data_IF_338136070872
#
_entry.id   IF_338136070872
#
_cell.length_a   1.000
_cell.length_b   1.000
_cell.length_c   1.000
_cell.angle_alpha   90.00
_cell.angle_beta   90.00
_cell.angle_gamma   90.00
#
_symmetry.space_group_name_H-M   'P 1'
#
loop_
_entity.id
_entity.type
_entity.pdbx_description
1 polymer ?
#
# COMPACT_ATOMS: atom_id res chain seq x y z
N UNK A 1 22.81 -16.58 5.47
CA UNK A 1 22.35 -16.55 4.53
C UNK A 1 21.09 -17.13 4.20
N UNK A 2 20.16 -16.40 3.34
CA UNK A 2 18.88 -16.23 3.02
C UNK A 2 18.00 -15.94 4.11
N UNK A 3 17.21 -14.76 3.95
CA UNK A 3 16.52 -14.35 2.53
C UNK A 3 15.48 -12.95 2.16
N UNK A 4 16.38 -12.25 2.01
CA UNK A 4 15.78 -10.93 1.69
C UNK A 4 14.67 -11.25 0.10
N UNK A 5 13.36 -11.06 0.12
CA UNK A 5 12.32 -10.90 -0.45
C UNK A 5 11.12 -9.24 0.12
N UNK A 6 11.45 -8.65 0.54
CA UNK A 6 10.61 -7.75 0.60
C UNK A 6 10.75 -6.37 -0.84
N UNK A 7 11.96 -6.04 -1.50
CA UNK A 7 11.52 -5.22 -2.61
C UNK A 7 11.38 -5.60 -4.09
N UNK A 8 10.30 -6.83 -4.69
CA UNK A 8 10.66 -6.89 -5.61
C UNK A 8 8.68 -6.53 -6.93
N UNK A 9 8.56 -5.92 -6.24
CA UNK A 9 6.68 -5.29 -6.68
C UNK A 9 7.27 -4.31 -7.72
N UNK A 10 8.01 -3.16 -7.53
CA UNK A 10 7.83 -2.16 -8.41
C UNK A 10 8.59 -2.51 -10.05
N UNK A 11 9.89 -3.66 -10.25
CA UNK A 11 10.29 -3.85 -11.22
C UNK A 11 9.43 -4.86 -12.01
N UNK A 12 8.85 -6.01 -10.65
CA UNK A 12 7.90 -7.02 -11.50
C UNK A 12 6.41 -6.26 -12.27
N UNK A 13 5.88 -5.53 -11.43
CA UNK A 13 5.35 -4.85 -12.51
C UNK A 13 5.01 -4.01 -13.54
N UNK A 14 6.56 -3.15 -13.20
CA UNK A 14 6.86 -2.70 -15.27
C UNK A 14 6.74 -3.76 -15.70
N UNK A 15 7.67 -5.12 -15.81
CA UNK A 15 7.59 -6.05 -16.69
C UNK A 15 6.60 -6.92 -17.40
N UNK A 16 5.29 -7.12 -16.10
CA UNK A 16 4.22 -7.23 -16.32
C UNK A 16 3.48 -6.01 -17.27
N UNK A 17 3.51 -5.10 -17.08
CA UNK A 17 2.61 -3.48 -17.91
C UNK A 17 3.38 -3.49 -19.28
N UNK A 18 4.97 -4.01 -18.93
CA UNK A 18 5.36 -3.78 -20.85
C UNK A 18 4.77 -4.74 -21.89
N UNK A 19 5.42 -6.25 -20.74
CA UNK A 19 4.49 -7.49 -21.58
C UNK A 19 3.02 -7.21 -21.53
N UNK A 20 2.24 -6.90 -21.03
CA UNK A 20 0.39 -6.39 -21.40
C UNK A 20 0.27 -5.86 -22.30
N UNK A 21 1.58 -4.71 -22.84
CA UNK A 21 1.39 -3.57 -23.42
C UNK A 21 1.68 -3.99 -25.03
N UNK A 22 2.92 -5.42 -24.86
CA UNK A 22 3.48 -6.31 -25.90
C UNK A 22 2.18 -7.45 -26.41
N UNK A 23 1.71 -7.52 -25.57
CA UNK A 23 0.73 -8.83 -25.94
C UNK A 23 -0.50 -8.24 -26.88
N UNK A 24 -1.17 -7.17 -26.09
CA UNK A 24 -2.23 -6.12 -26.91
C UNK A 24 -1.80 -5.67 -28.25
N UNK A 25 -0.81 -4.98 -28.57
CA UNK A 25 -0.25 -4.29 -29.11
C UNK A 25 -0.14 -5.65 -30.78
N UNK A 26 0.11 -6.99 -30.29
CA UNK A 26 0.21 -7.79 -31.08
C UNK A 26 -1.04 -8.63 -31.93
N UNK A 27 -1.56 -8.48 -30.86
CA UNK A 27 -3.52 -8.83 -31.12
C UNK A 27 -3.86 -7.78 -32.05
N UNK A 28 -4.01 -6.76 -31.51
CA UNK A 28 -4.16 -5.71 -32.36
C UNK A 28 -3.70 -5.87 -33.77
N UNK A 29 -2.33 -5.70 -34.15
CA UNK A 29 -1.89 -5.75 -35.31
C UNK A 29 -2.65 -7.17 -35.92
N UNK A 30 -2.69 -8.52 -35.52
CA UNK A 30 -3.27 -9.61 -36.52
C UNK A 30 -4.62 -9.20 -36.91
N UNK A 31 -5.68 -8.61 -36.66
CA UNK A 31 -6.89 -7.97 -36.44
C UNK A 31 -6.69 -6.93 -37.54
N UNK A 32 -5.92 -5.91 -37.40
CA UNK A 32 -5.44 -5.06 -39.06
C UNK A 32 -5.35 -5.64 -40.38
N UNK A 33 -4.61 -6.65 -40.00
CA UNK A 33 -3.76 -7.16 -41.01
C UNK A 33 -4.71 -8.19 -41.26
N UNK A 34 -5.70 -8.88 -40.86
CA UNK A 34 -6.65 -9.90 -41.16
C UNK A 34 -7.86 -9.05 -42.18
N UNK A 35 -8.02 -7.90 -41.76
CA UNK A 35 -9.05 -6.59 -42.14
C UNK A 35 -8.66 -6.28 -43.55
N UNK A 36 -7.13 -5.66 -43.55
CA UNK A 36 -6.62 -5.62 -44.64
C UNK A 36 -6.63 -6.50 -45.83
N UNK A 37 -6.43 -7.54 -45.58
CA UNK A 37 -6.35 -9.35 -46.43
C UNK A 37 -7.34 -9.42 -46.64
N UNK A 38 -8.39 -9.35 -46.23
CA UNK A 38 -9.58 -10.15 -46.06
C UNK A 38 -9.37 -11.87 -46.00
N UNK A 39 -8.33 -11.88 -45.09
CA UNK A 39 -8.19 -13.26 -45.03
C UNK A 39 -9.11 -13.59 -43.24
N UNK A 40 -9.57 -14.93 -43.00
CA UNK A 40 -10.11 -15.45 -42.10
C UNK A 40 -9.52 -14.90 -40.75
N UNK A 41 -10.01 -14.50 -39.82
CA UNK A 41 -9.45 -14.14 -38.35
C UNK A 41 -8.90 -15.23 -37.72
N UNK A 42 -7.49 -15.49 -37.36
CA UNK A 42 -6.50 -16.39 -36.63
C UNK A 42 -7.62 -16.13 -35.04
N UNK A 43 -8.85 -17.03 -35.03
CA UNK A 43 -9.08 -16.50 -34.02
C UNK A 43 -8.52 -17.24 -33.07
N UNK A 44 -8.02 -18.33 -32.82
CA UNK A 44 -7.55 -19.51 -31.64
C UNK A 44 -6.17 -18.18 -31.40
N UNK A 45 -5.51 -17.45 -32.18
CA UNK A 45 -4.33 -17.40 -31.57
C UNK A 45 -4.79 -15.74 -30.86
N UNK A 46 -5.76 -15.24 -31.87
CA UNK A 46 -6.48 -14.26 -30.74
C UNK A 46 -6.59 -14.30 -29.59
N UNK A 47 -7.44 -15.27 -29.26
CA UNK A 47 -7.78 -16.13 -28.05
C UNK A 47 -6.53 -15.90 -27.16
N UNK A 48 -5.65 -16.94 -27.25
CA UNK A 48 -4.72 -16.87 -26.79
C UNK A 48 -3.95 -15.49 -26.16
N UNK A 49 -3.67 -14.89 -27.32
CA UNK A 49 -3.15 -13.55 -26.32
C UNK A 49 -3.86 -12.75 -26.03
N UNK A 50 -5.26 -12.80 -25.99
CA UNK A 50 -6.54 -12.30 -25.09
C UNK A 50 -6.20 -13.00 -24.39
N UNK A 51 -6.19 -13.80 -24.02
CA UNK A 51 -6.01 -14.70 -22.03
C UNK A 51 -4.89 -14.49 -21.90
N UNK A 52 -3.78 -14.58 -22.17
CA UNK A 52 -2.54 -13.53 -21.59
C UNK A 52 -2.31 -12.13 -21.62
N UNK A 53 -3.16 -11.41 -22.19
CA UNK A 53 -3.50 -10.16 -21.65
C UNK A 53 -4.05 -9.83 -20.48
N UNK A 54 -5.22 -10.79 -20.58
CA UNK A 54 -6.42 -10.69 -19.36
C UNK A 54 -5.61 -11.11 -17.98
N UNK A 55 -4.62 -12.44 -18.21
CA UNK A 55 -3.78 -12.98 -17.06
C UNK A 55 -2.93 -11.81 -16.10
N UNK A 56 -2.26 -11.07 -17.41
CA UNK A 56 -1.15 -10.03 -16.82
C UNK A 56 -1.86 -8.81 -16.38
N UNK A 57 -2.90 -8.14 -17.06
CA UNK A 57 -3.56 -7.46 -16.45
C UNK A 57 -4.53 -7.75 -14.67
N UNK A 58 -4.97 -9.11 -14.59
CA UNK A 58 -5.18 -9.37 -13.61
C UNK A 58 -4.10 -9.73 -12.18
N UNK A 59 -2.91 -9.65 -12.62
CA UNK A 59 -1.73 -9.94 -12.05
C UNK A 59 -1.02 -8.42 -11.47
N UNK A 60 -1.03 -7.50 -12.58
CA UNK A 60 -1.17 -5.67 -12.43
C UNK A 60 -2.03 -5.35 -11.28
N UNK A 61 -3.08 -6.00 -11.16
CA UNK A 61 -4.55 -5.75 -10.87
C UNK A 61 -4.05 -5.81 -9.33
N UNK A 62 -3.85 -6.93 -9.32
CA UNK A 62 -3.21 -7.90 -7.86
C UNK A 62 -1.96 -6.67 -7.00
N UNK A 63 -1.20 -6.39 -7.82
CA UNK A 63 -0.12 -5.85 -7.42
C UNK A 63 -0.26 -4.33 -7.18
N UNK A 64 -1.01 -3.86 -7.89
CA UNK A 64 -1.33 -2.16 -8.20
C UNK A 64 -2.56 -1.54 -7.17
N UNK A 65 -3.72 -2.86 -7.10
CA UNK A 65 -4.44 -2.50 -5.73
C UNK A 65 -4.21 -3.56 -4.33
N UNK A 66 -2.88 -3.62 -4.15
CA UNK A 66 -2.77 -3.64 -2.90
C UNK A 66 -3.52 -2.51 -2.06
N UNK A 67 -4.92 -2.97 -1.68
CA UNK A 67 -5.05 -2.11 -0.66
C UNK A 67 -4.81 -1.54 0.22
N UNK A 68 -4.39 -0.72 0.79
CA UNK A 68 -3.69 -0.77 2.16
C UNK A 68 -4.48 -0.32 3.10
N UNK A 69 -4.92 -1.61 3.82
CA UNK A 69 -5.64 -1.27 5.04
C UNK A 69 -4.52 -0.04 6.19
N UNK A 70 -5.26 0.80 6.38
CA UNK A 70 -4.53 1.81 7.51
C UNK A 70 -5.62 2.20 8.83
N UNK A 71 -4.85 1.81 10.13
CA UNK A 71 -5.80 2.51 11.37
C UNK A 71 -5.19 3.57 11.44
N UNK A 72 -5.52 4.64 11.94
CA UNK A 72 -5.05 5.78 12.47
C UNK A 72 -5.79 6.12 13.95
N UNK A 73 -4.61 6.01 14.70
CA UNK A 73 -4.95 6.16 16.53
C UNK A 73 -4.30 7.45 16.52
N UNK A 74 -5.24 7.93 17.16
CA UNK A 74 -5.53 9.39 17.76
C UNK A 74 -6.51 10.01 18.66
N UNK A 75 -5.86 10.91 19.43
CA UNK A 75 -6.71 10.97 21.28
C UNK A 75 -8.15 11.86 20.48
N UNK A 76 -7.44 12.79 19.47
CA UNK A 76 -8.28 13.52 18.77
C UNK A 76 -9.38 12.98 17.76
N UNK A 77 -10.51 12.53 17.67
CA UNK A 77 -11.23 11.75 17.46
C UNK A 77 -11.25 12.79 15.90
N UNK A 78 -12.01 14.07 16.05
CA UNK A 78 -11.72 14.73 14.98
C UNK A 78 -10.69 14.92 13.51
N UNK A 79 -9.03 14.81 14.10
CA UNK A 79 -8.00 14.52 13.78
C UNK A 79 -8.09 13.54 12.97
N UNK A 80 -8.13 12.59 14.19
CA UNK A 80 -7.94 10.69 13.45
C UNK A 80 -9.24 10.78 12.15
N UNK A 81 -10.16 11.17 11.89
CA UNK A 81 -11.36 11.09 10.88
C UNK A 81 -10.66 11.93 9.79
N UNK A 82 -10.61 13.24 10.08
CA UNK A 82 -10.11 14.08 8.66
C UNK A 82 -8.59 13.46 8.49
N UNK A 83 -7.93 12.49 8.87
CA UNK A 83 -6.66 11.94 8.17
C UNK A 83 -7.02 11.11 7.31
N UNK A 84 -7.69 10.15 8.61
CA UNK A 84 -8.20 8.58 7.58
C UNK A 84 -9.14 9.27 6.62
N UNK A 85 -9.71 10.39 6.32
CA UNK A 85 -10.67 10.63 5.13
C UNK A 85 -9.64 11.09 3.84
N UNK A 86 -8.83 11.63 4.56
CA UNK A 86 -7.43 12.15 3.65
C UNK A 86 -7.17 11.18 3.20
N UNK A 87 -6.57 9.83 3.57
CA UNK A 87 -5.92 8.72 3.13
C UNK A 87 -7.02 7.54 2.17
N UNK A 88 -8.42 7.82 2.64
CA UNK A 88 -9.28 6.94 1.33
C UNK A 88 -9.68 8.05 0.08
N UNK A 89 -9.42 9.74 0.58
CA UNK A 89 -9.38 10.03 -1.21
C UNK A 89 -7.83 9.67 -2.14
N UNK A 90 -6.89 9.24 -1.40
CA UNK A 90 -5.54 8.98 -1.88
C UNK A 90 -6.03 7.26 -2.28
N UNK A 91 -6.78 7.03 -2.21
CA UNK A 91 -7.18 5.53 -2.24
C UNK A 91 -6.67 4.04 -1.32
N UNK A 92 -6.55 4.39 -0.14
CA UNK A 92 -6.67 3.70 1.02
C UNK A 92 -7.51 3.00 1.92
N UNK A 93 -7.30 2.24 2.79
CA UNK A 93 -8.44 1.52 3.22
C UNK A 93 -8.33 2.36 4.76
N UNK A 94 -8.38 3.34 5.14
CA UNK A 94 -8.44 3.70 6.40
C UNK A 94 -9.51 3.82 7.27
N UNK A 95 -9.59 3.58 8.32
CA UNK A 95 -10.31 3.83 9.68
C UNK A 95 -9.83 4.52 10.66
N UNK A 96 -10.18 5.40 11.13
CA UNK A 96 -10.29 6.22 12.29
C UNK A 96 -10.54 5.48 13.87
N UNK A 97 -9.42 5.62 14.90
CA UNK A 97 -10.16 5.39 16.18
C UNK A 97 -9.23 5.98 17.14
N UNK A 98 -10.11 6.14 18.31
CA UNK A 98 -9.41 6.77 19.73
C UNK A 98 -8.89 5.65 20.77
N UNK A 99 -8.81 4.35 20.38
CA UNK A 99 -8.51 3.49 21.10
C UNK A 99 -7.98 2.40 20.15
N UNK A 100 -7.19 1.78 20.31
CA UNK A 100 -6.48 0.34 19.88
C UNK A 100 -7.18 -0.80 19.84
N UNK A 101 -8.10 -1.27 18.84
CA UNK A 101 -8.77 -2.81 18.21
C UNK A 101 -7.80 -3.68 17.90
N UNK A 102 -8.16 -4.59 17.99
CA UNK A 102 -7.24 -5.71 17.00
C UNK A 102 -6.81 -4.89 15.44
N UNK A 103 -5.81 -5.44 15.18
CA UNK A 103 -5.21 -5.01 14.17
C UNK A 103 -5.62 -6.20 12.76
N UNK A 104 -5.85 -5.32 11.99
CA UNK A 104 -6.28 -6.58 10.59
C UNK A 104 -4.53 -7.50 10.42
N UNK A 105 -4.65 -8.17 9.65
CA UNK A 105 -3.03 -8.52 8.77
C UNK A 105 -2.95 -7.57 7.78
N UNK A 106 -1.51 -7.44 8.26
CA UNK A 106 -0.90 -6.54 7.49
C UNK A 106 -1.09 -5.05 7.29
N UNK A 107 -1.95 -4.39 7.91
CA UNK A 107 -2.71 -2.82 8.64
C UNK A 107 -1.72 -2.37 9.04
N UNK A 108 -1.34 -1.20 8.12
CA UNK A 108 -0.54 -0.18 8.42
C UNK A 108 -1.26 0.55 9.73
N UNK A 109 -0.33 0.85 10.88
CA UNK A 109 -0.86 1.78 12.07
C UNK A 109 -0.21 3.02 12.06
N UNK A 110 -1.27 4.07 11.79
CA UNK A 110 -0.78 5.71 11.65
C UNK A 110 -0.70 5.63 13.65
N UNK A 111 -0.30 6.67 14.29
CA UNK A 111 -0.20 6.18 16.11
C UNK A 111 0.19 7.47 16.32
N UNK A 112 -0.35 8.37 16.85
CA UNK A 112 -0.16 9.86 17.80
C UNK A 112 0.36 9.24 18.91
N UNK A 113 1.57 9.51 19.19
CA UNK A 113 3.05 8.75 20.12
C UNK A 113 2.30 9.44 21.41
N UNK A 114 0.94 10.68 21.55
CA UNK A 114 0.32 10.97 23.18
C UNK A 114 -0.55 9.55 23.50
N UNK A 115 -0.90 8.75 22.41
CA UNK A 115 -1.84 7.55 22.84
C UNK A 115 -1.41 6.91 22.92
N UNK A 116 0.23 6.46 22.80
CA UNK A 116 1.13 5.18 23.24
C UNK A 116 0.76 5.02 24.90
N UNK A 117 0.76 5.98 25.57
CA UNK A 117 0.86 5.88 27.19
C UNK A 117 -0.28 4.92 27.97
N UNK A 118 -1.65 5.12 27.12
CA UNK A 118 -2.83 4.29 27.31
C UNK A 118 -2.88 3.13 27.12
N UNK A 119 -1.77 2.52 26.34
CA UNK A 119 -1.87 1.36 25.67
C UNK A 119 -1.42 0.67 27.06
N UNK A 120 -2.56 -0.77 26.71
CA UNK A 120 -1.87 -2.36 27.62
C UNK A 120 -0.73 -3.16 26.69
N UNK A 121 -0.39 -3.44 27.99
CA UNK A 121 1.06 -4.66 27.70
C UNK A 121 0.30 -5.62 25.79
N UNK A 122 -0.43 -6.07 25.96
CA UNK A 122 -0.92 -6.61 24.73
C UNK A 122 -0.73 -5.87 23.47
N UNK A 123 -1.50 -4.37 23.62
CA UNK A 123 -1.69 -4.00 22.19
C UNK A 123 -0.17 -3.29 22.40
N UNK A 124 0.52 -3.07 23.06
CA UNK A 124 1.72 -2.27 22.80
C UNK A 124 2.81 -3.50 22.16
N UNK A 125 2.56 -4.73 22.49
CA UNK A 125 3.38 -6.42 21.85
C UNK A 125 2.65 -6.17 20.20
N UNK A 126 0.96 -5.82 19.79
CA UNK A 126 0.72 -6.18 18.88
C UNK A 126 1.20 -5.09 18.20
N UNK A 127 0.91 -3.25 18.94
CA UNK A 127 1.76 -2.13 17.80
C UNK A 127 3.29 -2.86 17.71
N UNK A 128 4.27 -3.04 18.75
CA UNK A 128 5.85 -3.25 17.90
C UNK A 128 5.90 -4.04 16.73
N UNK A 129 4.70 -5.23 16.97
CA UNK A 129 4.71 -6.07 15.68
C UNK A 129 4.40 -5.47 14.40
N UNK A 130 3.70 -4.82 14.52
CA UNK A 130 3.19 -3.89 13.46
C UNK A 130 3.83 -2.82 13.10
N UNK A 131 4.94 -2.30 13.62
CA UNK A 131 5.86 -1.23 13.36
C UNK A 131 5.51 -0.06 13.04
N UNK A 132 4.47 1.12 14.03
CA UNK A 132 3.41 1.86 13.37
C UNK A 132 4.71 3.30 12.50
N UNK A 133 3.59 3.66 11.91
CA UNK A 133 3.96 5.05 11.82
C UNK A 133 4.17 6.08 13.33
N UNK A 134 4.84 6.53 13.53
CA UNK A 134 4.86 7.60 14.68
C UNK A 134 4.22 9.00 14.11
N UNK A 135 3.49 9.64 14.72
CA UNK A 135 3.15 10.92 13.97
C UNK A 135 2.74 11.71 15.40
N UNK A 136 3.59 12.85 15.75
CA UNK A 136 3.85 13.50 16.88
C UNK A 136 4.14 15.63 16.86
N UNK A 137 3.84 15.70 17.71
CA UNK A 137 3.69 17.23 18.37
C UNK A 137 5.11 17.93 18.93
N UNK A 138 5.19 16.55 19.14
CA UNK A 138 7.00 16.63 20.30
C UNK A 138 7.89 16.11 19.62
N UNK A 139 9.00 17.09 19.19
CA UNK A 139 10.49 16.33 18.92
C UNK A 139 11.38 16.40 19.45
N UNK A 140 11.11 16.38 21.02
CA UNK A 140 12.80 16.19 21.64
C UNK A 140 13.32 14.90 21.65
N UNK A 141 13.97 14.44 22.14
CA UNK A 141 14.74 13.41 22.22
C UNK A 141 14.22 12.18 22.95
N UNK A 142 13.09 12.59 24.02
CA UNK A 142 12.29 11.80 24.75
C UNK A 142 11.27 10.98 23.76
N UNK A 143 10.16 11.92 23.44
CA UNK A 143 9.54 11.27 21.83
C UNK A 143 9.95 10.35 21.24
N UNK A 144 11.61 10.73 20.72
CA UNK A 144 12.23 9.98 20.16
C UNK A 144 12.59 8.31 20.19
N UNK A 145 12.92 8.20 21.41
CA UNK A 145 13.28 7.28 22.39
C UNK A 145 12.53 6.10 22.30
N UNK A 146 10.85 6.77 22.30
CA UNK A 146 9.83 6.15 22.76
C UNK A 146 9.39 5.78 21.31
N UNK A 147 9.20 6.42 20.45
CA UNK A 147 8.89 5.62 19.15
C UNK A 147 9.80 4.47 18.36
N UNK A 148 11.25 4.69 18.89
CA UNK A 148 12.30 3.59 19.09
C UNK A 148 11.89 1.96 19.72
N UNK A 149 11.50 2.62 21.16
CA UNK A 149 11.19 1.19 21.77
C UNK A 149 9.86 0.73 21.22
N UNK A 150 9.01 1.52 20.75
CA UNK A 150 7.41 1.02 19.82
C UNK A 150 7.84 0.39 18.25
N UNK A 151 9.51 0.36 18.09
CA UNK A 151 9.93 -0.55 16.82
C UNK A 151 9.43 0.53 15.51
N UNK A 152 9.12 1.53 15.90
CA UNK A 152 8.52 2.83 14.69
C UNK A 152 9.30 2.55 13.34
N UNK A 153 8.19 1.98 12.66
CA UNK A 153 8.82 2.14 10.57
C UNK A 153 9.33 3.74 10.80
N UNK A 154 8.38 4.80 11.28
CA UNK A 154 8.74 5.86 10.69
C UNK A 154 8.37 7.05 11.46
N UNK A 155 9.09 8.41 11.38
CA UNK A 155 8.69 9.32 12.82
C UNK A 155 8.48 10.58 12.09
N UNK A 156 7.02 10.84 12.05
CA UNK A 156 6.66 12.57 11.57
C UNK A 156 6.54 13.20 12.64
N UNK A 157 7.18 14.96 12.68
CA UNK A 157 6.38 15.51 13.41
C UNK A 157 5.15 16.73 12.78
N UNK A 158 4.39 16.90 13.56
CA UNK A 158 3.14 17.74 13.78
C UNK A 158 4.14 19.20 12.71
N UNK A 159 3.27 19.72 11.95
CA UNK A 159 2.50 18.85 10.69
C UNK A 159 3.02 18.00 9.84
N UNK A 160 2.12 17.62 9.77
CA UNK A 160 2.17 16.22 8.51
C UNK A 160 1.27 16.67 7.54
N UNK A 161 2.20 16.53 6.40
CA UNK A 161 0.92 16.95 4.62
C UNK A 161 0.66 15.77 4.68
N UNK A 162 -0.22 15.14 4.09
CA UNK A 162 -1.19 14.01 3.43
C UNK A 162 -0.27 13.43 2.73
N UNK A 163 0.56 13.59 1.63
CA UNK A 163 1.62 13.20 0.62
C UNK A 163 2.42 12.57 1.69
N UNK A 164 3.41 13.38 2.40
CA UNK A 164 4.54 12.00 3.38
C UNK A 164 3.85 11.81 4.53
N UNK A 165 2.76 11.68 4.76
CA UNK A 165 1.90 10.34 5.11
C UNK A 165 2.05 9.13 4.49
N UNK A 166 1.35 9.55 3.28
CA UNK A 166 1.48 8.62 2.10
C UNK A 166 2.39 7.67 1.63
N UNK A 167 3.48 8.69 1.67
CA UNK A 167 4.83 8.14 1.20
C UNK A 167 5.47 7.28 2.38
N UNK A 168 5.21 7.72 3.65
CA UNK A 168 5.86 6.67 4.78
C UNK A 168 5.03 5.30 5.09
N UNK A 169 3.30 5.66 4.69
CA UNK A 169 2.64 4.30 4.70
C UNK A 169 3.05 3.28 3.21
N UNK A 170 3.53 3.66 2.03
CA UNK A 170 4.24 2.95 0.89
C UNK A 170 5.34 1.89 1.40
N UNK A 171 6.10 3.01 2.10
CA UNK A 171 7.45 2.68 2.39
C UNK A 171 7.38 1.31 3.91
N UNK A 172 6.65 1.50 4.56
CA UNK A 172 6.02 0.43 5.27
C UNK A 172 5.43 -0.83 4.95
N UNK A 173 4.02 -0.41 3.89
CA UNK A 173 3.60 -1.29 3.06
C UNK A 173 4.18 -2.48 2.55
N UNK A 174 5.61 -2.03 1.78
CA UNK A 174 6.47 -2.64 1.21
C UNK A 174 7.63 -3.04 1.51
N UNK A 175 7.69 -3.33 3.40
CA UNK A 175 8.89 -4.07 3.88
C UNK A 175 8.17 -5.24 4.54
#
# INVERSE_FOLDING_TARGET
MGSATGSSSSPELAAAMHRLRSTLARARAELELARTDGDPLPVDKLLGDLREALDLLGRVEAAAFQIVAVLVLDDDERLAELTARGLRRLGYEAESASRMRALRPREVVVLDLGLSASLDADQLVALRAARPIVVTGAADPASRALADDLGASDYLVKPVELEELAAAIKRRAST
#
